data_IF_426785621449
#
_entry.id   IF_426785621449
#
_cell.length_a   1.000
_cell.length_b   1.000
_cell.length_c   1.000
_cell.angle_alpha   90.00
_cell.angle_beta   90.00
_cell.angle_gamma   90.00
#
_symmetry.space_group_name_H-M   'P 1'
#
loop_
_entity.id
_entity.type
_entity.pdbx_description
1 polymer ?
#
# COMPACT_ATOMS: atom_id res chain seq x y z
N UNK A 1 -1.08 -19.09 0.66
CA UNK A 1 -1.63 -20.31 0.82
C UNK A 1 -0.80 -21.61 0.06
N UNK A 2 -1.05 -22.64 0.62
CA UNK A 2 -0.52 -23.84 0.25
C UNK A 2 -1.13 -24.70 -1.42
N UNK A 3 -1.37 -25.20 -1.82
CA UNK A 3 -2.29 -25.65 -3.28
C UNK A 3 -1.61 -26.63 -3.26
N UNK A 4 -0.52 -27.13 -3.24
CA UNK A 4 0.05 -28.67 -3.49
C UNK A 4 0.41 -29.12 -2.54
N UNK A 5 -0.09 -30.54 -1.82
CA UNK A 5 0.86 -31.69 -0.96
C UNK A 5 0.41 -32.91 -1.23
N UNK A 6 1.71 -33.99 -1.32
CA UNK A 6 1.44 -35.12 -0.94
C UNK A 6 0.56 -35.65 -0.12
N UNK A 7 -0.67 -36.26 -0.35
CA UNK A 7 -1.83 -37.01 0.71
C UNK A 7 -0.98 -38.19 1.51
N UNK A 8 -0.65 -37.22 2.61
CA UNK A 8 0.01 -38.39 3.48
C UNK A 8 -1.17 -38.24 4.61
N UNK A 9 -0.90 -39.58 5.43
CA UNK A 9 -1.50 -39.81 6.76
C UNK A 9 -1.35 -38.73 7.83
N UNK A 10 -0.25 -38.16 7.79
CA UNK A 10 0.13 -37.40 8.80
C UNK A 10 -0.16 -35.54 8.34
N UNK A 11 -0.74 -35.21 7.42
CA UNK A 11 -0.95 -33.86 6.74
C UNK A 11 -2.59 -33.81 7.30
N UNK A 12 -3.45 -32.61 7.84
CA UNK A 12 -4.50 -32.72 7.94
C UNK A 12 -4.78 -31.48 7.73
N UNK A 13 -5.67 -30.66 7.14
CA UNK A 13 -6.29 -29.62 7.27
C UNK A 13 -7.09 -29.44 9.03
N UNK A 14 -6.82 -28.50 9.62
CA UNK A 14 -7.64 -27.93 10.69
C UNK A 14 -8.17 -26.45 10.81
N UNK A 15 -8.88 -26.28 11.16
CA UNK A 15 -9.66 -25.25 11.40
C UNK A 15 -10.85 -25.20 10.83
N UNK A 16 -11.99 -24.64 11.18
CA UNK A 16 -13.53 -24.25 9.98
C UNK A 16 -13.65 -23.62 9.46
N UNK A 17 -12.65 -22.24 9.55
CA UNK A 17 -12.63 -21.10 9.00
C UNK A 17 -10.95 -20.74 8.61
N UNK A 18 -10.44 -20.51 7.79
CA UNK A 18 -9.02 -20.39 7.52
C UNK A 18 -8.57 -21.12 7.59
N UNK A 19 -9.05 -22.60 7.22
CA UNK A 19 -8.09 -23.86 7.14
C UNK A 19 -6.58 -23.66 6.73
N UNK A 20 -5.92 -24.12 7.60
CA UNK A 20 -4.54 -24.21 7.27
C UNK A 20 -4.26 -25.96 7.68
N UNK A 21 -2.85 -26.16 6.48
CA UNK A 21 -2.49 -27.50 6.69
C UNK A 21 -1.43 -27.61 8.14
N UNK A 22 -1.79 -28.68 8.32
CA UNK A 22 -0.69 -28.64 9.89
C UNK A 22 -0.06 -30.27 9.69
N UNK A 23 1.00 -30.70 10.02
CA UNK A 23 1.53 -31.63 9.85
C UNK A 23 1.85 -32.59 11.73
N UNK A 24 0.85 -33.60 12.00
CA UNK A 24 1.04 -34.06 13.43
C UNK A 24 2.39 -34.79 13.82
N UNK A 25 2.82 -34.39 14.90
CA UNK A 25 3.90 -34.69 15.53
C UNK A 25 5.33 -34.14 14.79
N UNK A 26 5.01 -33.12 14.48
CA UNK A 26 6.39 -32.06 13.81
C UNK A 26 5.83 -31.12 13.72
N UNK A 27 6.59 -29.57 13.93
CA UNK A 27 7.01 -28.50 13.74
C UNK A 27 7.30 -27.91 12.16
N UNK A 28 6.52 -27.29 12.06
CA UNK A 28 6.51 -26.51 10.56
C UNK A 28 6.48 -27.87 9.33
N UNK A 29 6.20 -26.83 8.30
CA UNK A 29 5.89 -27.82 6.74
C UNK A 29 7.32 -27.59 5.69
N UNK A 30 7.95 -28.37 5.27
CA UNK A 30 8.76 -27.94 4.21
C UNK A 30 7.77 -27.32 2.84
N UNK A 31 7.96 -26.04 2.62
CA UNK A 31 7.31 -25.01 1.64
C UNK A 31 8.22 -25.02 0.25
N UNK A 32 8.12 -25.41 -0.91
CA UNK A 32 8.76 -24.90 -2.20
C UNK A 32 7.77 -23.67 -2.89
N UNK A 33 8.47 -22.68 -2.88
CA UNK A 33 7.75 -21.36 -4.10
C UNK A 33 7.72 -22.62 -5.41
N UNK A 34 6.61 -22.45 -5.93
CA UNK A 34 6.21 -23.19 -7.59
C UNK A 34 5.52 -21.68 -8.49
N UNK A 35 5.54 -20.14 -8.00
CA UNK A 35 5.23 -19.45 -8.44
C UNK A 35 5.63 -19.29 -9.44
N UNK A 36 6.75 -19.48 -10.47
CA UNK A 36 7.29 -19.09 -11.69
C UNK A 36 6.85 -19.96 -12.57
N UNK A 37 6.44 -21.78 -12.15
CA UNK A 37 5.77 -22.56 -12.44
C UNK A 37 4.33 -23.15 -13.02
N UNK A 38 4.01 -22.35 -12.04
CA UNK A 38 2.19 -22.63 -12.07
C UNK A 38 1.36 -21.42 -11.42
N UNK A 39 0.41 -21.07 -12.63
CA UNK A 39 -0.52 -20.15 -12.08
C UNK A 39 -1.75 -20.61 -11.93
N UNK A 40 -2.34 -19.80 -10.57
CA UNK A 40 -3.84 -20.36 -10.68
C UNK A 40 -4.85 -19.23 -10.66
N UNK A 41 -5.84 -19.23 -11.28
CA UNK A 41 -6.69 -17.88 -11.74
C UNK A 41 -7.45 -18.49 -11.01
N UNK A 42 -7.91 -17.46 -9.81
CA UNK A 42 -8.91 -17.64 -8.95
C UNK A 42 -10.40 -17.01 -9.13
N UNK A 43 -11.61 -17.27 -9.38
CA UNK A 43 -12.37 -17.04 -9.95
C UNK A 43 -13.72 -16.67 -8.78
N UNK A 44 -13.31 -17.06 -7.67
CA UNK A 44 -13.80 -16.35 -6.53
C UNK A 44 -13.54 -14.82 -5.60
N UNK A 45 -13.22 -14.28 -6.46
CA UNK A 45 -13.30 -13.08 -6.18
C UNK A 45 -13.87 -11.67 -7.14
N UNK A 46 -14.91 -12.42 -8.36
CA UNK A 46 -15.64 -12.06 -8.99
C UNK A 46 -16.47 -10.83 -8.24
N UNK A 47 -17.13 -9.42 -8.44
CA UNK A 47 -17.86 -8.74 -7.63
C UNK A 47 -19.20 -9.86 -7.42
N UNK A 48 -19.86 -10.34 -8.21
CA UNK A 48 -20.79 -11.02 -7.92
C UNK A 48 -20.95 -11.96 -6.43
N UNK A 49 -19.92 -12.84 -6.34
CA UNK A 49 -19.56 -13.27 -5.21
C UNK A 49 -19.12 -13.02 -3.77
N UNK A 50 -18.66 -11.60 -3.52
CA UNK A 50 -18.65 -10.63 -2.63
C UNK A 50 -19.73 -10.06 -2.11
N UNK A 51 -21.43 -10.60 -2.66
CA UNK A 51 -22.47 -9.84 -2.59
C UNK A 51 -23.15 -10.72 -2.11
N UNK A 52 -22.64 -12.36 -1.62
CA UNK A 52 -23.50 -13.37 -1.18
C UNK A 52 -23.33 -13.10 0.42
N UNK A 53 -24.89 -12.66 0.67
CA UNK A 53 -25.00 -12.73 2.48
C UNK A 53 -24.52 -14.28 2.64
N UNK A 54 -24.91 -15.11 2.24
CA UNK A 54 -25.06 -16.59 2.74
C UNK A 54 -23.89 -16.85 3.11
N UNK A 55 -22.51 -16.01 2.33
CA UNK A 55 -21.30 -16.36 2.75
C UNK A 55 -20.88 -15.78 4.34
N UNK A 56 -21.33 -14.70 4.48
CA UNK A 56 -21.38 -13.75 5.19
C UNK A 56 -22.06 -15.20 6.58
N UNK A 57 -23.25 -14.80 6.29
CA UNK A 57 -23.86 -15.47 7.67
C UNK A 57 -23.63 -17.05 8.08
N UNK A 58 -22.76 -18.01 6.88
CA UNK A 58 -22.07 -19.01 7.07
C UNK A 58 -20.87 -18.66 8.39
N UNK A 59 -20.28 -17.99 7.38
CA UNK A 59 -19.04 -17.61 8.38
C UNK A 59 -19.04 -17.32 10.11
N UNK A 60 -20.17 -16.17 9.80
CA UNK A 60 -20.30 -15.54 11.08
C UNK A 60 -20.85 -16.96 12.29
N UNK A 61 -21.86 -17.84 11.56
CA UNK A 61 -22.46 -19.06 12.45
C UNK A 61 -21.47 -19.74 12.78
N UNK A 62 -20.44 -19.42 11.97
CA UNK A 62 -19.08 -20.94 12.46
C UNK A 62 -18.27 -20.11 13.30
N UNK A 63 -18.35 -18.79 13.50
CA UNK A 63 -17.34 -18.63 14.13
C UNK A 63 -18.34 -18.22 15.60
N UNK A 64 -19.47 -17.88 15.73
CA UNK A 64 -20.03 -17.88 16.98
C UNK A 64 -20.20 -19.53 17.87
N UNK A 65 -20.18 -20.11 17.36
CA UNK A 65 -20.38 -21.16 17.61
C UNK A 65 -19.07 -21.90 18.23
N UNK A 66 -17.72 -21.31 17.57
CA UNK A 66 -16.77 -21.83 18.07
C UNK A 66 -16.21 -21.07 19.29
N UNK A 67 -16.55 -19.43 19.51
CA UNK A 67 -16.74 -18.37 20.29
C UNK A 67 -17.73 -18.64 21.71
N UNK A 68 -18.93 -19.88 21.35
CA UNK A 68 -19.85 -20.25 22.44
C UNK A 68 -19.14 -20.90 23.70
N UNK A 69 -18.03 -22.15 22.49
CA UNK A 69 -17.12 -23.24 23.45
C UNK A 69 -15.71 -22.07 23.98
N UNK A 70 -15.41 -21.26 23.77
CA UNK A 70 -14.02 -20.55 23.46
C UNK A 70 -14.25 -19.06 23.79
N UNK A 71 -14.99 -18.31 24.24
CA UNK A 71 -15.16 -17.31 24.36
C UNK A 71 -14.11 -16.07 24.33
N UNK A 72 -12.69 -16.60 24.97
CA UNK A 72 -11.30 -15.62 25.03
C UNK A 72 -10.37 -15.96 23.84
N UNK A 73 -10.78 -17.14 22.86
CA UNK A 73 -10.39 -16.87 21.82
C UNK A 73 -9.83 -16.09 21.00
N UNK A 74 -8.64 -15.72 21.06
CA UNK A 74 -8.11 -14.09 20.04
C UNK A 74 -8.29 -14.13 18.78
N UNK A 75 -8.12 -15.70 18.34
CA UNK A 75 -7.75 -15.57 16.98
C UNK A 75 -9.15 -15.61 16.30
N UNK A 76 -10.05 -16.16 16.83
CA UNK A 76 -11.59 -16.32 16.40
C UNK A 76 -12.49 -15.47 16.56
N UNK A 77 -12.29 -13.93 17.41
CA UNK A 77 -12.38 -12.91 17.78
C UNK A 77 -12.10 -12.14 16.89
N UNK A 78 -10.78 -11.96 16.42
CA UNK A 78 -10.06 -11.83 15.32
C UNK A 78 -11.18 -11.57 13.89
N UNK A 79 -11.39 -13.05 13.67
CA UNK A 79 -12.14 -13.05 12.60
C UNK A 79 -13.68 -12.77 12.33
N UNK A 80 -14.42 -12.70 13.95
CA UNK A 80 -15.45 -12.00 13.98
C UNK A 80 -15.06 -10.56 13.61
N UNK A 81 -13.97 -9.48 13.73
CA UNK A 81 -14.29 -7.92 13.39
C UNK A 81 -13.83 -8.60 11.94
N UNK A 82 -12.86 -8.90 11.32
CA UNK A 82 -12.95 -9.08 9.79
C UNK A 82 -14.00 -9.44 9.39
N UNK A 83 -15.02 -10.70 9.76
CA UNK A 83 -16.72 -10.51 8.72
C UNK A 83 -17.37 -9.57 9.41
N UNK A 84 -17.16 -8.74 10.51
CA UNK A 84 -18.05 -7.89 10.39
C UNK A 84 -17.31 -6.44 9.88
N UNK A 85 -16.36 -6.57 9.87
CA UNK A 85 -15.64 -5.45 9.20
C UNK A 85 -15.96 -5.36 7.02
N UNK A 86 -15.92 -6.75 6.71
CA UNK A 86 -16.90 -7.19 5.32
C UNK A 86 -18.08 -6.90 4.85
N UNK A 87 -18.78 -7.10 5.87
CA UNK A 87 -19.93 -6.48 5.91
C UNK A 87 -20.23 -4.52 5.70
N UNK A 88 -19.32 -4.19 6.30
CA UNK A 88 -19.50 -2.78 7.06
C UNK A 88 -19.74 -2.15 8.20
N UNK A 89 -19.92 -3.38 8.68
CA UNK A 89 -20.39 -2.89 10.29
C UNK A 89 -19.40 -3.02 10.94
N UNK A 90 -18.55 -1.40 10.55
CA UNK A 90 -17.51 -0.69 11.44
C UNK A 90 -17.14 -1.00 13.48
N UNK A 91 -18.77 -0.40 13.32
CA UNK A 91 -18.78 -0.33 15.29
C UNK A 91 -18.48 -2.55 15.94
N UNK A 92 -19.43 -3.21 15.13
CA UNK A 92 -19.21 -4.27 15.65
C UNK A 92 -17.98 -4.69 15.31
N UNK A 93 -17.17 -4.47 14.37
CA UNK A 93 -16.12 -4.77 13.81
C UNK A 93 -15.11 -4.46 15.41
N UNK A 94 -14.67 -3.23 15.65
CA UNK A 94 -14.00 -2.62 16.38
C UNK A 94 -14.27 -3.43 17.87
N UNK A 95 -15.40 -3.80 18.19
CA UNK A 95 -15.54 -4.01 19.42
C UNK A 95 -15.35 -5.54 19.27
N UNK A 96 -15.09 -6.40 18.53
CA UNK A 96 -14.70 -7.64 17.94
C UNK A 96 -12.84 -7.78 18.74
N UNK A 97 -12.53 -6.87 17.59
CA UNK A 97 -10.98 -6.55 17.26
C UNK A 97 -10.70 -6.19 18.83
N UNK A 98 -11.47 -5.63 19.71
CA UNK A 98 -10.62 -4.94 21.01
C UNK A 98 -11.01 -6.03 21.98
N UNK A 99 -11.89 -6.77 21.63
CA UNK A 99 -11.99 -8.17 22.61
C UNK A 99 -10.86 -9.12 22.36
N UNK A 100 -10.30 -9.01 21.00
CA UNK A 100 -9.47 -9.98 20.65
C UNK A 100 -8.37 -9.85 20.98
N UNK A 101 -7.74 -8.45 20.87
CA UNK A 101 -6.39 -7.81 21.35
C UNK A 101 -6.35 -8.06 22.80
N UNK A 102 -7.53 -7.90 23.82
CA UNK A 102 -7.62 -8.44 25.17
C UNK A 102 -7.49 -9.66 26.00
N UNK A 103 -8.11 -10.00 24.73
CA UNK A 103 -7.26 -12.08 24.95
C UNK A 103 -6.10 -12.71 24.39
N UNK A 104 -5.58 -11.33 23.60
CA UNK A 104 -4.37 -11.91 23.34
C UNK A 104 -3.43 -12.15 24.39
N UNK A 105 -2.00 -13.81 24.33
CA UNK A 105 -1.14 -13.71 25.00
C UNK A 105 -0.72 -12.39 25.61
N UNK A 106 0.28 -12.53 26.94
CA UNK A 106 1.48 -11.12 26.93
C UNK A 106 2.35 -11.06 25.94
N UNK A 107 2.82 -12.15 25.49
CA UNK A 107 3.98 -12.25 24.47
C UNK A 107 3.73 -13.22 23.25
N UNK A 108 3.48 -12.30 22.58
CA UNK A 108 3.76 -13.18 20.94
C UNK A 108 4.17 -13.20 20.22
N UNK A 109 4.38 -14.27 20.01
CA UNK A 109 5.16 -15.01 18.40
C UNK A 109 5.63 -14.03 17.45
N UNK A 110 7.09 -13.98 16.68
CA UNK A 110 8.07 -12.97 16.03
C UNK A 110 6.67 -13.22 14.65
N UNK A 111 6.46 -13.91 14.43
CA UNK A 111 5.83 -14.44 13.02
C UNK A 111 4.27 -14.18 13.38
N UNK A 112 3.37 -13.69 14.69
CA UNK A 112 2.08 -13.89 14.83
C UNK A 112 1.35 -13.13 14.00
N UNK A 113 0.88 -13.44 12.63
CA UNK A 113 0.76 -13.15 11.36
C UNK A 113 -1.21 -12.68 12.06
N UNK A 114 -1.63 -13.09 12.35
CA UNK A 114 -2.99 -13.42 13.09
C UNK A 114 -2.86 -12.06 14.44
N UNK A 115 -2.35 -12.05 15.04
CA UNK A 115 -2.25 -11.00 15.96
C UNK A 115 -1.96 -9.45 15.13
N UNK A 116 -1.02 -9.86 14.24
CA UNK A 116 -0.83 -8.68 13.52
C UNK A 116 -1.60 -8.08 12.51
N UNK A 117 -2.90 -8.74 11.92
CA UNK A 117 -4.12 -8.42 11.22
C UNK A 117 -5.15 -7.73 12.18
N UNK A 118 -4.94 -8.34 13.58
CA UNK A 118 -6.09 -8.19 14.33
C UNK A 118 -5.80 -6.07 14.83
N UNK A 119 -4.51 -6.10 14.72
CA UNK A 119 -3.75 -4.48 15.49
C UNK A 119 -4.16 -3.51 14.42
N UNK A 120 -4.09 -3.92 13.12
CA UNK A 120 -3.81 -3.27 11.54
C UNK A 120 -5.60 -2.96 11.39
N UNK A 121 -6.57 -3.99 11.52
CA UNK A 121 -7.77 -4.23 10.94
C UNK A 121 -8.12 -2.69 12.33
N UNK A 122 -7.68 -2.93 13.77
CA UNK A 122 -8.33 -2.59 14.28
C UNK A 122 -8.44 -1.04 14.30
N UNK A 123 -6.78 -0.59 14.03
CA UNK A 123 -6.45 0.94 13.65
C UNK A 123 -7.31 1.58 12.44
N UNK A 124 -7.52 0.62 11.44
CA UNK A 124 -8.26 1.20 10.49
C UNK A 124 -9.96 1.35 10.74
N UNK A 125 -10.26 0.09 11.31
CA UNK A 125 -11.79 0.60 11.57
C UNK A 125 -11.99 1.74 12.85
N UNK A 126 -11.17 1.52 13.58
CA UNK A 126 -10.67 2.88 14.74
C UNK A 126 -10.57 4.61 13.90
N UNK A 127 -10.26 4.53 12.78
CA UNK A 127 -9.57 5.56 12.10
C UNK A 127 -11.06 5.90 11.17
N UNK A 128 -11.79 4.83 10.38
CA UNK A 128 -12.81 4.87 9.70
C UNK A 128 -14.03 5.37 10.96
N UNK A 129 -14.20 5.16 11.59
CA UNK A 129 -14.87 5.53 13.09
C UNK A 129 -14.69 6.73 13.25
N UNK A 130 -13.52 7.46 13.06
CA UNK A 130 -13.41 9.08 13.71
C UNK A 130 -12.86 9.29 15.16
N UNK A 131 -12.79 7.92 15.70
CA UNK A 131 -12.43 7.59 17.09
C UNK A 131 -11.24 8.99 17.55
N UNK A 132 -11.17 9.42 18.91
CA UNK A 132 -10.18 10.27 18.99
C UNK A 132 -8.87 9.83 18.64
N UNK A 133 -7.96 11.16 18.21
CA UNK A 133 -6.57 10.60 17.54
C UNK A 133 -5.74 9.91 19.15
N UNK A 134 -5.96 10.68 20.22
CA UNK A 134 -5.51 9.66 21.38
C UNK A 134 -5.65 7.81 21.33
N UNK A 135 -7.33 7.74 21.07
CA UNK A 135 -7.43 6.71 21.14
C UNK A 135 -6.44 5.30 20.63
N UNK A 136 -6.58 6.37 18.78
CA UNK A 136 -5.98 5.45 17.97
C UNK A 136 -4.69 5.40 18.01
N UNK A 137 -3.87 6.49 19.06
CA UNK A 137 -2.12 6.35 19.18
C UNK A 137 -1.69 5.57 20.24
N UNK A 138 -3.25 5.13 20.96
CA UNK A 138 -3.05 4.15 22.32
C UNK A 138 -2.78 2.40 21.58
N UNK A 139 -3.91 2.18 20.72
CA UNK A 139 -3.85 0.91 19.78
C UNK A 139 -2.45 1.25 19.22
N UNK A 140 -2.13 2.32 18.32
CA UNK A 140 -0.91 2.02 17.86
C UNK A 140 0.40 1.75 18.89
N UNK A 141 0.11 2.09 19.82
CA UNK A 141 1.52 2.10 20.35
C UNK A 141 1.40 0.84 21.18
N UNK A 142 0.36 0.27 21.47
CA UNK A 142 0.08 -1.48 22.13
C UNK A 142 0.60 -2.22 21.43
N UNK A 143 0.32 -2.04 20.36
CA UNK A 143 0.89 -2.82 18.84
C UNK A 143 2.05 -3.28 18.47
N UNK A 144 2.91 -1.71 18.76
CA UNK A 144 4.22 -1.74 18.38
C UNK A 144 5.24 -2.36 19.43
N UNK A 145 4.22 -2.03 21.11
CA UNK A 145 4.44 -2.88 21.79
C UNK A 145 5.06 -4.59 21.65
N UNK A 146 3.86 -4.92 21.20
CA UNK A 146 3.50 -6.10 21.47
C UNK A 146 4.59 -6.73 19.99
N UNK A 147 4.70 -5.75 18.59
CA UNK A 147 4.90 -6.53 17.35
C UNK A 147 5.65 -5.61 17.20
N UNK A 148 7.03 -4.88 17.63
CA UNK A 148 8.23 -4.10 17.14
C UNK A 148 8.47 -4.32 15.91
N UNK A 149 8.41 -4.97 15.29
CA UNK A 149 9.14 -5.35 13.53
C UNK A 149 8.13 -5.32 13.26
N UNK A 150 6.87 -5.29 12.58
CA UNK A 150 5.72 -5.03 11.90
C UNK A 150 5.92 -3.63 11.45
N UNK A 151 5.79 -3.55 10.32
CA UNK A 151 6.05 -2.42 9.59
C UNK A 151 4.34 -1.59 9.48
N UNK A 152 3.39 -2.54 9.12
CA UNK A 152 1.86 -2.47 8.60
C UNK A 152 1.69 -1.41 9.51
N UNK A 153 1.90 -1.42 10.65
CA UNK A 153 0.83 -0.28 11.89
C UNK A 153 1.29 1.03 11.35
N UNK A 154 2.90 1.28 11.30
CA UNK A 154 3.48 2.54 11.00
C UNK A 154 2.78 3.05 9.34
N UNK A 155 2.79 1.98 8.63
CA UNK A 155 2.13 2.31 6.82
C UNK A 155 0.41 2.54 7.40
N UNK A 156 -0.15 2.19 7.98
CA UNK A 156 -1.19 2.85 8.56
C UNK A 156 -1.56 4.17 9.19
N UNK A 157 -0.67 4.16 9.52
CA UNK A 157 -0.24 5.73 10.54
C UNK A 157 -0.29 6.68 9.66
N UNK A 158 0.74 6.27 9.04
CA UNK A 158 1.38 7.04 8.05
C UNK A 158 0.01 7.56 6.66
N UNK A 159 -0.51 6.80 6.63
CA UNK A 159 -2.08 6.95 5.48
C UNK A 159 -2.70 7.68 6.21
N UNK A 160 -3.05 7.46 7.92
CA UNK A 160 -3.90 8.25 8.53
C UNK A 160 -3.85 9.74 8.41
N UNK A 161 -2.46 9.80 9.15
CA UNK A 161 -2.07 11.01 9.13
C UNK A 161 -1.66 12.29 8.31
N UNK A 162 -1.39 11.29 7.08
CA UNK A 162 -1.58 11.79 5.39
C UNK A 162 -2.73 12.40 5.13
N UNK A 163 -4.27 11.46 5.35
CA UNK A 163 -5.03 12.26 5.32
C UNK A 163 -5.56 13.42 5.89
N UNK A 164 -5.51 13.27 6.99
CA UNK A 164 -6.10 14.51 7.92
C UNK A 164 -4.93 15.51 7.20
N UNK A 165 -3.97 15.71 6.26
CA UNK A 165 -3.00 17.15 6.57
C UNK A 165 -1.60 17.08 7.10
N UNK A 166 -1.84 16.01 8.20
CA UNK A 166 -0.68 16.00 9.14
C UNK A 166 0.82 15.70 8.96
N UNK A 167 1.42 16.29 7.40
CA UNK A 167 2.73 15.42 7.16
C UNK A 167 3.71 15.15 7.41
N UNK A 168 3.93 16.03 8.57
CA UNK A 168 5.93 15.77 9.35
C UNK A 168 5.26 14.29 9.82
N UNK A 169 3.92 14.11 10.62
CA UNK A 169 3.64 13.16 11.44
C UNK A 169 3.77 11.65 10.32
N UNK A 170 3.07 12.14 9.44
CA UNK A 170 3.10 11.06 8.01
C UNK A 170 4.32 10.69 7.57
N UNK A 171 5.50 11.71 7.07
CA UNK A 171 6.22 11.68 6.18
C UNK A 171 7.31 10.29 7.60
N UNK A 172 7.43 10.57 8.71
CA UNK A 172 8.01 10.15 10.02
C UNK A 172 7.72 8.62 10.30
N UNK A 173 6.35 8.48 9.90
CA UNK A 173 5.46 7.08 9.61
C UNK A 173 5.63 5.95 8.69
N UNK A 174 6.19 6.79 7.69
CA UNK A 174 6.12 6.17 6.42
C UNK A 174 7.99 5.98 6.68
N UNK A 175 8.56 7.08 6.58
CA UNK A 175 10.17 6.33 7.01
C UNK A 175 10.49 5.52 7.82
N UNK A 176 9.77 5.22 8.74
CA UNK A 176 9.65 3.85 9.76
C UNK A 176 9.16 3.01 9.27
N UNK A 177 7.97 2.96 8.50
CA UNK A 177 7.57 1.82 8.07
C UNK A 177 8.38 0.73 7.16
N UNK A 178 8.75 1.87 6.06
CA UNK A 178 10.26 1.52 5.02
C UNK A 178 11.46 0.57 5.78
N UNK A 179 11.95 1.87 7.07
CA UNK A 179 13.03 1.24 7.25
C UNK A 179 12.96 -0.36 8.02
N UNK A 180 11.36 -0.82 8.93
CA UNK A 180 11.32 -1.94 9.46
C UNK A 180 11.22 -2.85 8.45
N UNK A 181 10.89 -2.66 6.90
CA UNK A 181 11.30 -3.45 5.97
C UNK A 181 11.91 -3.42 5.43
N UNK A 182 12.75 -2.54 5.54
CA UNK A 182 14.20 -3.12 4.97
C UNK A 182 15.59 -4.05 6.09
N UNK A 183 15.24 -3.23 7.34
CA UNK A 183 15.80 -4.05 8.59
C UNK A 183 15.46 -5.28 8.83
N UNK A 184 14.24 -5.73 8.72
CA UNK A 184 13.63 -7.07 9.35
C UNK A 184 12.84 -7.93 7.99
N UNK A 185 13.21 -7.43 6.91
CA UNK A 185 12.62 -8.04 6.16
C UNK A 185 11.62 -9.07 5.64
N UNK A 186 11.39 -10.24 5.43
CA UNK A 186 10.71 -11.57 5.50
C UNK A 186 10.17 -11.74 6.68
N UNK A 187 10.82 -10.83 7.91
CA UNK A 187 10.56 -11.78 9.38
C UNK A 187 9.43 -10.94 9.94
N UNK A 188 8.61 -9.83 9.33
CA UNK A 188 7.37 -9.24 9.39
C UNK A 188 6.80 -9.21 8.44
N UNK A 189 6.69 -9.85 7.20
CA UNK A 189 5.76 -10.10 6.20
C UNK A 189 5.63 -8.38 5.67
N UNK A 190 4.97 -7.81 6.43
CA UNK A 190 4.93 -6.11 5.93
C UNK A 190 3.83 -5.85 4.75
N UNK A 191 2.73 -7.07 4.90
CA UNK A 191 1.77 -7.14 3.25
C UNK A 191 1.33 -6.09 2.71
N UNK A 192 1.24 -5.15 3.78
CA UNK A 192 0.28 -3.81 3.69
C UNK A 192 1.53 -2.61 3.09
N UNK A 193 2.63 -2.51 3.93
CA UNK A 193 3.57 -1.91 3.38
C UNK A 193 4.40 -2.06 2.42
N UNK A 194 4.35 -3.69 1.48
CA UNK A 194 4.90 -3.80 0.40
C UNK A 194 3.85 -3.36 -0.77
N UNK A 195 2.69 -3.54 -0.21
CA UNK A 195 1.88 -3.18 -1.45
C UNK A 195 1.51 -2.02 -1.73
N UNK A 196 1.70 -1.05 -1.07
CA UNK A 196 1.66 0.59 -0.58
C UNK A 196 2.99 1.61 -1.23
N UNK A 197 4.17 0.30 -1.25
CA UNK A 197 5.33 0.98 -1.51
C UNK A 197 5.68 2.18 -2.36
N UNK A 198 5.25 1.85 -3.36
CA UNK A 198 5.20 3.02 -4.03
C UNK A 198 4.79 3.96 -3.97
N UNK A 199 3.34 4.13 -3.21
CA UNK A 199 2.42 5.32 -3.09
C UNK A 199 3.35 5.40 -1.85
N UNK A 200 3.61 4.78 -0.81
CA UNK A 200 4.67 5.70 0.13
C UNK A 200 5.69 6.69 -0.35
N UNK A 201 6.48 6.23 -1.37
CA UNK A 201 7.53 6.77 -1.57
C UNK A 201 6.72 8.19 -2.37
N UNK A 202 5.85 7.92 -3.29
CA UNK A 202 4.92 9.28 -3.88
C UNK A 202 4.48 10.39 -2.61
N UNK A 203 4.19 10.10 -1.15
CA UNK A 203 3.50 10.63 -0.38
C UNK A 203 4.94 10.78 0.42
N UNK A 204 5.68 10.38 0.40
CA UNK A 204 6.57 10.99 1.04
C UNK A 204 7.94 12.33 0.31
N UNK A 205 7.80 12.11 -1.55
CA UNK A 205 8.17 12.87 -1.93
C UNK A 205 7.44 14.29 -1.62
N UNK A 206 6.20 14.08 -2.19
CA UNK A 206 5.23 15.52 -1.73
C UNK A 206 4.94 15.99 -0.20
N UNK A 207 5.11 14.86 0.65
CA UNK A 207 5.38 15.27 1.99
C UNK A 207 6.27 16.40 2.36
N UNK A 208 7.43 15.68 2.20
CA UNK A 208 8.94 16.40 2.30
C UNK A 208 9.35 17.99 1.57
N UNK A 209 8.17 18.03 0.39
CA UNK A 209 8.45 19.05 -0.46
C UNK A 209 7.52 20.08 0.51
N UNK A 210 6.29 19.68 0.91
CA UNK A 210 5.13 20.44 1.74
C UNK A 210 5.99 20.80 2.83
N UNK A 211 7.21 19.87 3.35
CA UNK A 211 7.93 20.80 4.80
C UNK A 211 8.93 21.05 4.72
N UNK A 212 9.27 21.61 3.16
CA UNK A 212 10.55 22.65 2.37
C UNK A 212 11.89 21.48 2.50
N UNK A 213 11.63 20.05 2.68
CA UNK A 213 12.30 19.25 2.82
C UNK A 213 13.14 19.08 1.66
N UNK A 214 13.34 19.86 0.08
CA UNK A 214 13.45 19.59 -0.99
C UNK A 214 14.34 18.47 -1.64
N UNK A 215 15.23 17.81 -0.42
CA UNK A 215 16.75 16.99 -1.00
C UNK A 215 15.47 15.86 -0.65
N UNK A 216 15.02 15.82 -0.03
CA UNK A 216 14.79 14.34 0.25
C UNK A 216 13.38 14.05 -0.50
N UNK A 217 12.46 15.29 -0.64
CA UNK A 217 12.14 14.83 -1.38
C UNK A 217 11.85 14.52 -3.00
N UNK A 218 13.14 15.28 -3.54
CA UNK A 218 13.73 14.81 -4.60
C UNK A 218 13.99 13.34 -4.44
N UNK A 219 15.00 12.47 -3.45
CA UNK A 219 15.24 11.53 -3.32
C UNK A 219 14.19 10.44 -3.62
N UNK A 220 13.09 11.21 -3.10
CA UNK A 220 11.72 9.70 -3.20
C UNK A 220 11.12 9.60 -4.78
N UNK A 221 11.14 10.87 -5.40
CA UNK A 221 10.05 11.56 -6.21
C UNK A 221 11.47 10.29 -7.57
N UNK A 222 12.51 10.70 -7.18
CA UNK A 222 13.37 9.67 -7.85
C UNK A 222 13.46 7.97 -7.74
N UNK A 223 13.25 7.78 -7.03
CA UNK A 223 12.89 6.08 -6.76
C UNK A 223 11.37 5.69 -7.42
N UNK A 224 10.50 6.52 -7.47
CA UNK A 224 9.11 6.27 -8.08
C UNK A 224 9.71 6.61 -9.68
N UNK A 225 9.88 6.92 -9.94
CA UNK A 225 10.32 7.52 -11.23
C UNK A 225 11.27 6.59 -11.70
N UNK A 226 12.20 6.22 -11.23
CA UNK A 226 12.86 4.99 -11.56
C UNK A 226 12.20 3.56 -11.31
N UNK A 227 11.40 3.51 -11.18
CA UNK A 227 10.22 2.20 -10.79
C UNK A 227 9.26 2.47 -12.05
N UNK A 228 8.51 3.69 -11.97
CA UNK A 228 7.71 4.13 -13.63
C UNK A 228 8.19 5.30 -13.49
N UNK A 229 8.71 5.80 -14.94
CA UNK A 229 8.89 6.82 -14.93
C UNK A 229 8.04 7.84 -16.24
N UNK A 230 7.30 7.03 -16.18
CA UNK A 230 5.60 7.68 -16.50
C UNK A 230 4.63 8.10 -15.18
N UNK A 231 5.53 8.04 -14.08
CA UNK A 231 4.62 8.62 -13.21
C UNK A 231 4.20 9.86 -12.88
N UNK A 232 3.12 10.70 -13.39
CA UNK A 232 2.93 12.10 -13.45
C UNK A 232 3.22 12.87 -12.15
N UNK A 233 2.67 12.08 -11.80
CA UNK A 233 2.69 13.18 -9.88
C UNK A 233 3.50 13.14 -9.42
N UNK A 234 4.44 12.30 -9.29
CA UNK A 234 6.29 11.95 -8.70
C UNK A 234 6.52 12.93 -9.80
N UNK A 235 6.43 13.18 -11.32
CA UNK A 235 6.87 13.98 -11.74
C UNK A 235 6.76 15.33 -11.63
N UNK A 236 5.12 16.03 -11.54
CA UNK A 236 5.01 16.78 -11.08
C UNK A 236 5.86 17.53 -9.75
N UNK A 237 5.56 16.55 -8.70
CA UNK A 237 6.31 16.85 -7.39
C UNK A 237 8.03 17.51 -7.62
N UNK A 238 8.38 16.28 -8.64
CA UNK A 238 10.12 16.78 -8.56
C UNK A 238 10.47 17.97 -9.34
N UNK A 239 9.46 18.36 -10.45
CA UNK A 239 9.69 19.92 -11.38
C UNK A 239 9.05 20.85 -9.84
N UNK A 240 7.80 20.87 -8.99
CA UNK A 240 7.91 21.84 -8.21
C UNK A 240 8.85 21.63 -7.20
N UNK A 241 9.43 21.11 -6.49
CA UNK A 241 10.81 20.75 -5.80
C UNK A 241 11.88 22.09 -6.54
N UNK A 242 12.24 21.61 -7.71
CA UNK A 242 13.16 22.27 -8.31
C UNK A 242 12.87 24.03 -8.42
N UNK A 243 11.48 24.08 -8.63
CA UNK A 243 10.92 25.72 -8.99
C UNK A 243 11.00 26.32 -7.52
N UNK A 244 10.42 25.37 -6.12
CA UNK A 244 10.84 25.91 -4.76
C UNK A 244 11.79 26.55 -4.32
N UNK A 245 13.37 25.33 -5.16
CA UNK A 245 14.79 25.73 -4.77
C UNK A 245 15.17 26.47 -5.32
N UNK A 246 14.51 27.43 -6.61
CA UNK A 246 15.00 28.65 -7.51
C UNK A 246 15.88 27.62 -8.41
N UNK A 247 16.04 26.25 -8.70
CA UNK A 247 17.01 25.53 -9.90
C UNK A 247 16.74 25.87 -11.08
N UNK A 248 17.32 26.15 -12.04
CA UNK A 248 17.26 26.43 -13.16
C UNK A 248 16.70 25.74 -14.13
N UNK A 249 15.99 26.23 -15.63
CA UNK A 249 15.31 25.50 -16.09
C UNK A 249 16.31 24.10 -17.43
N UNK A 250 17.32 24.58 -17.23
CA UNK A 250 18.50 24.48 -17.68
C UNK A 250 19.19 23.18 -17.07
N UNK A 251 19.65 23.27 -15.39
CA UNK A 251 19.87 22.56 -14.48
C UNK A 251 18.47 21.12 -14.22
N UNK A 252 17.12 21.52 -14.77
CA UNK A 252 16.08 20.82 -14.24
C UNK A 252 15.93 19.71 -15.46
N UNK A 253 16.30 20.38 -16.87
CA UNK A 253 16.12 19.24 -18.30
C UNK A 253 17.48 18.80 -17.88
N UNK A 254 18.77 18.84 -17.62
CA UNK A 254 19.74 18.35 -17.42
C UNK A 254 19.55 16.77 -16.66
N UNK A 255 18.96 17.31 -15.23
CA UNK A 255 18.50 16.40 -14.17
C UNK A 255 17.27 15.23 -14.57
N UNK A 256 16.42 15.46 -15.64
CA UNK A 256 15.54 14.76 -16.28
C UNK A 256 16.05 13.78 -17.13
N UNK A 257 16.86 14.72 -17.85
CA UNK A 257 17.92 13.56 -18.67
C UNK A 257 18.47 12.79 -18.16
N UNK A 258 18.48 12.12 -17.23
CA UNK A 258 19.17 10.86 -16.05
C UNK A 258 18.04 9.90 -15.93
N UNK A 259 16.85 10.05 -16.15
CA UNK A 259 16.01 9.13 -15.71
C UNK A 259 14.66 9.14 -17.25
N UNK A 260 15.30 9.91 -18.33
CA UNK A 260 14.36 9.98 -19.44
C UNK A 260 15.13 9.91 -20.29
N UNK A 261 14.67 9.68 -21.29
CA UNK A 261 15.27 8.90 -22.64
C UNK A 261 14.89 10.17 -23.98
N UNK A 262 15.87 11.11 -23.87
CA UNK A 262 15.59 12.32 -25.01
C UNK A 262 15.82 11.95 -26.44
N UNK A 263 15.93 10.52 -26.83
CA UNK A 263 15.30 9.82 -27.60
C UNK A 263 14.38 9.35 -28.14
N UNK A 264 13.43 9.02 -27.43
CA UNK A 264 12.64 8.22 -26.65
C UNK A 264 11.24 9.59 -27.54
N UNK A 265 10.38 9.48 -28.31
CA UNK A 265 9.25 10.50 -28.33
C UNK A 265 8.10 10.23 -27.78
N UNK A 266 8.15 9.10 -26.36
CA UNK A 266 7.04 9.23 -25.34
C UNK A 266 7.45 9.94 -23.98
N UNK A 267 8.83 9.69 -24.08
CA UNK A 267 9.48 10.79 -22.91
C UNK A 267 9.10 11.98 -23.30
N UNK A 268 10.08 12.70 -24.01
CA UNK A 268 9.37 13.76 -24.65
C UNK A 268 8.56 14.46 -24.68
N UNK A 269 7.04 13.61 -24.90
CA UNK A 269 5.75 14.02 -24.51
C UNK A 269 5.51 13.82 -23.73
N UNK A 270 5.64 13.53 -22.83
CA UNK A 270 5.55 13.18 -21.21
C UNK A 270 6.09 14.39 -20.63
N UNK A 271 7.39 14.79 -20.86
CA UNK A 271 7.75 15.98 -20.27
C UNK A 271 7.60 17.42 -20.81
N UNK A 272 7.02 17.34 -22.20
CA UNK A 272 6.42 18.50 -22.93
C UNK A 272 5.01 18.60 -22.25
N UNK A 273 4.24 17.81 -22.08
CA UNK A 273 2.59 17.67 -21.59
C UNK A 273 2.78 18.39 -20.12
N UNK A 274 3.86 18.08 -19.61
CA UNK A 274 3.34 18.17 -17.52
C UNK A 274 4.10 20.13 -17.84
N UNK A 275 5.13 20.29 -18.34
CA UNK A 275 5.66 21.60 -18.58
C UNK A 275 4.80 22.42 -18.77
N UNK A 276 3.71 21.94 -20.23
CA UNK A 276 2.42 22.94 -20.29
C UNK A 276 1.67 22.43 -19.53
N UNK A 277 1.31 21.70 -18.65
CA UNK A 277 0.34 21.85 -18.00
C UNK A 277 0.08 22.24 -16.53
N UNK A 278 1.51 22.78 -15.98
CA UNK A 278 2.01 23.52 -15.26
C UNK A 278 2.27 24.59 -15.48
N UNK A 279 2.21 25.51 -16.71
CA UNK A 279 2.18 26.50 -17.09
C UNK A 279 4.13 26.93 -17.16
N UNK A 280 4.87 26.76 -16.64
CA UNK A 280 6.26 26.63 -16.88
C UNK A 280 6.64 26.61 -18.63
N UNK A 281 6.49 28.11 -18.94
CA UNK A 281 7.07 28.36 -20.33
C UNK A 281 8.47 28.06 -20.65
N UNK A 282 9.04 28.71 -19.64
CA UNK A 282 10.45 27.71 -19.92
C UNK A 282 11.16 26.72 -19.85
N UNK A 283 10.46 25.54 -19.26
CA UNK A 283 10.67 24.39 -19.27
C UNK A 283 9.86 23.85 -20.89
N UNK A 284 9.09 24.36 -20.85
CA UNK A 284 8.03 24.16 -22.10
C UNK A 284 8.99 24.66 -23.55
N UNK A 285 9.69 25.22 -23.62
CA UNK A 285 10.55 26.17 -24.63
C UNK A 285 11.57 25.02 -24.49
N UNK A 286 12.26 24.66 -23.71
CA UNK A 286 13.22 24.11 -23.48
C UNK A 286 12.94 21.91 -24.48
N UNK A 287 11.62 21.04 -23.93
CA UNK A 287 11.61 20.56 -24.28
C UNK A 287 10.94 20.83 -25.51
N UNK A 288 10.30 21.63 -26.16
CA UNK A 288 9.82 21.62 -27.87
C UNK A 288 10.93 22.38 -28.26
N UNK A 289 12.33 22.13 -27.62
CA UNK A 289 13.83 22.17 -28.63
C UNK A 289 14.25 21.08 -28.91
N UNK A 290 14.06 20.10 -28.04
CA UNK A 290 14.20 18.56 -27.99
C UNK A 290 13.66 17.88 -28.89
N UNK A 291 12.48 18.14 -29.86
CA UNK A 291 11.56 17.33 -30.27
C UNK A 291 12.25 17.65 -32.08
N UNK A 292 12.17 16.72 -32.66
CA UNK A 292 12.62 16.78 -34.24
C UNK A 292 11.30 17.68 -34.89
N UNK A 293 11.88 18.63 -36.23
CA UNK A 293 10.20 19.19 -36.68
C UNK A 293 9.41 18.64 -36.59
N UNK A 294 9.52 16.71 -37.25
CA UNK A 294 8.38 16.25 -37.62
C UNK A 294 7.57 15.91 -36.65
N UNK A 295 8.44 15.67 -35.37
CA UNK A 295 7.54 15.53 -34.24
C UNK A 295 7.02 16.39 -33.64
N UNK A 296 7.46 17.80 -33.44
CA UNK A 296 6.63 19.02 -32.76
C UNK A 296 5.32 19.27 -34.07
N UNK A 297 5.33 18.90 -35.43
CA UNK A 297 4.30 19.16 -36.02
C UNK A 297 2.96 17.62 -36.03
N UNK A 298 3.64 17.03 -35.34
CA UNK A 298 2.61 15.65 -35.22
C UNK A 298 1.92 15.85 -33.73
N UNK A 299 3.14 16.41 -32.44
CA UNK A 299 2.60 16.78 -31.25
C UNK A 299 1.47 18.15 -31.35
N UNK A 300 1.57 18.95 -32.12
CA UNK A 300 1.07 20.32 -32.28
C UNK A 300 -0.54 19.66 -33.00
N UNK A 301 -0.92 18.61 -34.14
CA UNK A 301 -1.69 18.61 -34.37
C UNK A 301 -2.50 17.62 -33.77
N UNK A 302 -1.73 16.65 -32.99
CA UNK A 302 -2.41 15.86 -31.75
C UNK A 302 -3.27 16.21 -30.93
N UNK A 303 -2.61 17.81 -30.00
CA UNK A 303 -3.19 18.79 -29.31
C UNK A 303 -3.82 19.34 -29.51
N UNK A 304 -4.40 19.86 -30.94
CA UNK A 304 -5.47 20.36 -31.90
C UNK A 304 -6.76 19.65 -31.56
N UNK A 305 -6.58 18.10 -32.34
CA UNK A 305 -7.26 17.41 -31.94
C UNK A 305 -8.06 17.07 -30.94
N UNK A 306 -7.11 16.64 -29.76
CA UNK A 306 -7.77 17.06 -28.05
C UNK A 306 -8.35 18.07 -27.63
N UNK A 307 -7.95 19.28 -28.31
CA UNK A 307 -8.73 20.46 -27.87
C UNK A 307 -10.00 20.50 -28.65
N UNK A 308 -9.96 20.34 -29.95
CA UNK A 308 -11.81 19.98 -30.80
C UNK A 308 -13.00 19.22 -30.40
N UNK A 309 -12.26 17.97 -29.44
CA UNK A 309 -13.37 16.84 -28.87
C UNK A 309 -13.58 16.06 -30.16
N UNK A 310 -12.73 16.29 -31.34
CA UNK A 310 -12.57 15.24 -32.26
C UNK A 310 -12.08 13.54 -31.98
N UNK A 311 -12.93 12.92 -32.06
CA UNK A 311 -12.48 11.30 -31.79
C UNK A 311 -11.34 11.11 -32.89
N UNK A 312 -10.53 10.35 -32.36
CA UNK A 312 -9.13 9.88 -32.97
C UNK A 312 -9.94 8.74 -33.94
N UNK A 313 -9.20 8.67 -35.64
CA UNK A 313 -9.70 7.95 -36.28
C UNK A 313 -8.29 6.89 -36.34
#
# INVERSE_FOLDING_TARGET
MIRFFVNRPDLRYVGKIHEHLVRKGRSGLHLTDATKQLAFLHTGYQEQEKKDKSKFERNLNIILEILKQDPENCDYLGYLGDTYSSDGKNEEARDAYKKAVAAMPEKLGVYDQRSSYTYTNLLRVSQCLNEPEAEVEAIYKEAVEKLPKEPDFDCVMGEWYWRKGQYEKAVQMYELAIAKLETYGTVNRGIITTSMLIQMYECLGEGCRKLGDYQKAVRYCVIVLNTDHKDVDALLTLINCFAESNVSAEEVVQFLGKIYDYSDIKDKVILLRVAMAMGRKDLERMFRGILLPQEREEFDAAMETAQSGAPLS
#
